data_IF_087745209633
#
_entry.id   IF_087745209633
#
_cell.length_a   1.000
_cell.length_b   1.000
_cell.length_c   1.000
_cell.angle_alpha   90.00
_cell.angle_beta   90.00
_cell.angle_gamma   90.00
#
_symmetry.space_group_name_H-M   'P 1'
#
loop_
_entity.id
_entity.type
_entity.pdbx_description
1 polymer ?
#
# COMPACT_ATOMS: atom_id res chain seq x y z
N UNK A 1 -5.99 8.50 12.01
CA UNK A 1 -6.19 7.44 11.77
C UNK A 1 -4.72 7.29 11.34
N UNK A 2 -4.35 6.63 11.64
CA UNK A 2 -2.43 5.95 11.30
C UNK A 2 -2.41 5.23 10.18
N UNK A 3 -3.27 6.13 9.16
CA UNK A 3 -2.71 5.66 7.92
C UNK A 3 -1.74 4.56 7.03
N UNK A 4 -0.21 5.16 7.73
CA UNK A 4 0.77 4.30 7.63
C UNK A 4 1.08 2.88 8.33
N UNK A 5 0.57 2.64 9.65
CA UNK A 5 0.33 1.51 9.94
C UNK A 5 -0.65 0.51 9.22
N UNK A 6 -2.27 1.18 8.85
CA UNK A 6 -3.30 0.74 7.98
C UNK A 6 -2.31 0.17 6.65
N UNK A 7 -1.79 0.45 5.99
CA UNK A 7 -1.09 0.59 4.61
C UNK A 7 0.20 -0.52 4.93
N UNK A 8 0.68 -0.36 5.98
CA UNK A 8 1.96 -1.54 6.00
C UNK A 8 1.45 -2.93 6.23
N UNK A 9 0.32 -3.05 6.94
CA UNK A 9 -0.15 -4.05 7.62
C UNK A 9 -1.16 -5.28 6.25
N UNK A 10 -1.65 -4.09 5.13
CA UNK A 10 -2.12 -4.00 4.26
C UNK A 10 -1.43 -4.89 3.13
N UNK A 11 0.03 -4.18 2.82
CA UNK A 11 0.59 -4.41 2.11
C UNK A 11 1.54 -5.35 2.31
N UNK A 12 1.95 -5.96 3.62
CA UNK A 12 2.66 -6.97 3.95
C UNK A 12 1.39 -8.45 3.43
N UNK A 13 -0.29 -8.32 3.83
CA UNK A 13 -0.95 -9.20 3.49
C UNK A 13 -0.94 -9.51 1.96
N UNK A 14 -0.73 -8.37 1.03
CA UNK A 14 -0.92 -8.36 -0.41
C UNK A 14 0.39 -8.75 -0.91
N UNK A 15 1.64 -8.49 -0.29
CA UNK A 15 2.49 -8.61 -0.98
C UNK A 15 3.64 -9.36 -0.04
N UNK A 16 3.14 -10.64 0.37
CA UNK A 16 3.83 -11.85 1.14
C UNK A 16 5.28 -11.61 0.77
N UNK A 17 5.89 -12.01 -0.29
CA UNK A 17 7.20 -12.12 -0.74
C UNK A 17 8.00 -10.91 -0.09
N UNK A 18 7.49 -9.86 0.31
CA UNK A 18 8.14 -8.16 0.29
C UNK A 18 7.71 -8.28 2.09
N UNK A 19 7.12 -8.90 2.55
CA UNK A 19 6.85 -9.05 3.80
C UNK A 19 8.28 -8.63 4.70
N UNK A 20 9.40 -9.18 4.63
CA UNK A 20 10.56 -8.90 4.86
C UNK A 20 10.94 -7.53 5.50
N UNK A 21 11.21 -6.89 3.66
CA UNK A 21 11.49 -5.70 3.55
C UNK A 21 10.36 -4.17 3.99
N UNK A 22 8.77 -5.21 3.61
CA UNK A 22 7.73 -4.15 4.33
C UNK A 22 7.77 -3.80 5.92
N UNK A 23 8.44 -5.02 6.57
CA UNK A 23 8.60 -4.98 8.55
C UNK A 23 10.03 -4.47 8.55
N UNK A 24 10.57 -4.36 7.91
CA UNK A 24 12.33 -3.35 8.47
C UNK A 24 12.28 -2.03 7.76
N UNK A 25 11.86 -1.78 6.41
CA UNK A 25 12.46 -0.57 6.01
C UNK A 25 11.36 0.70 6.83
N UNK A 26 12.19 1.62 6.70
CA UNK A 26 11.69 2.66 7.34
C UNK A 26 12.00 4.05 6.50
N UNK A 27 12.51 4.42 4.97
CA UNK A 27 12.72 5.33 4.77
C UNK A 27 11.87 6.23 3.91
N UNK A 28 11.91 7.08 4.00
CA UNK A 28 10.94 8.27 3.68
C UNK A 28 10.04 8.35 2.26
N UNK A 29 10.17 7.77 1.46
CA UNK A 29 9.66 7.22 -0.04
C UNK A 29 8.53 5.90 0.09
N UNK A 30 9.23 4.72 0.61
CA UNK A 30 8.47 3.64 1.15
C UNK A 30 7.30 4.11 2.12
N UNK A 31 7.54 5.23 3.07
CA UNK A 31 6.52 5.23 4.12
C UNK A 31 5.52 6.53 3.57
N UNK A 32 5.82 7.12 2.98
CA UNK A 32 4.60 7.43 1.57
C UNK A 32 3.90 7.20 1.46
N UNK A 33 4.54 6.32 0.57
CA UNK A 33 3.49 5.41 -0.25
C UNK A 33 2.95 4.26 0.50
N UNK A 34 3.24 3.73 1.48
CA UNK A 34 2.40 2.61 2.52
C UNK A 34 1.05 3.76 2.75
N UNK A 35 1.37 5.06 3.46
CA UNK A 35 0.56 5.88 4.09
C UNK A 35 -0.48 6.45 2.64
N UNK A 36 0.22 6.34 1.49
CA UNK A 36 -1.15 7.05 0.29
C UNK A 36 -1.77 5.63 0.08
N UNK A 37 -1.31 4.53 0.64
CA UNK A 37 -1.94 3.32 0.42
C UNK A 37 -2.85 3.04 1.62
N UNK A 38 -2.55 3.40 2.63
CA UNK A 38 -3.38 2.86 4.15
C UNK A 38 -4.54 4.12 3.40
N UNK A 39 -4.38 5.40 3.30
CA UNK A 39 -5.97 6.16 2.90
C UNK A 39 -6.31 5.45 2.04
N UNK A 40 -6.00 5.32 0.92
CA UNK A 40 -6.70 4.94 -0.39
C UNK A 40 -7.41 3.63 0.08
N UNK A 41 -6.87 2.53 1.11
CA UNK A 41 -7.85 1.31 1.38
C UNK A 41 -8.93 1.75 2.15
N UNK A 42 -8.62 2.93 2.75
CA UNK A 42 -9.65 3.27 4.06
C UNK A 42 -10.74 3.86 3.12
N UNK A 43 -10.53 4.83 2.22
CA UNK A 43 -11.21 5.31 1.43
C UNK A 43 -12.17 4.33 0.56
N UNK A 44 -11.80 3.18 0.27
CA UNK A 44 -12.35 2.14 -0.74
C UNK A 44 -13.42 1.34 0.29
N UNK A 45 -12.76 1.41 1.56
CA UNK A 45 -13.72 0.37 2.77
C UNK A 45 -15.05 1.45 3.26
N UNK A 46 -14.73 2.44 3.17
CA UNK A 46 -15.67 3.46 3.56
C UNK A 46 -16.60 3.87 2.63
N UNK A 47 -16.22 4.26 1.67
CA UNK A 47 -17.33 4.10 0.22
C UNK A 47 -18.23 2.30 -0.19
N UNK A 48 -17.43 1.40 0.30
CA UNK A 48 -17.86 0.16 0.29
C UNK A 48 -19.40 -0.11 1.74
N UNK A 49 -18.83 0.80 2.44
CA UNK A 49 -19.75 0.25 3.94
C UNK A 49 -20.82 1.01 3.70
N UNK A 50 -20.60 2.58 3.05
CA UNK A 50 -21.66 3.48 3.14
C UNK A 50 -22.90 3.26 2.55
N UNK A 51 -22.91 2.12 1.56
CA UNK A 51 -23.96 1.80 0.05
C UNK A 51 -23.67 2.74 -0.66
N UNK A 52 -22.88 3.29 -0.92
CA UNK A 52 -22.74 4.59 -1.65
C UNK A 52 -22.28 3.95 -3.10
N UNK A 53 -23.37 3.83 -4.37
CA UNK A 53 -23.65 2.86 -5.66
C UNK A 53 -22.51 3.81 -6.52
N UNK A 54 -21.68 4.52 -5.81
CA UNK A 54 -20.15 4.74 -7.04
C UNK A 54 -19.39 4.00 -7.07
N UNK A 55 -19.72 2.95 -7.66
CA UNK A 55 -19.22 2.17 -8.64
C UNK A 55 -17.82 2.61 -9.50
N UNK A 56 -17.78 3.86 -10.01
CA UNK A 56 -16.85 4.42 -10.78
C UNK A 56 -15.70 4.80 -9.66
N UNK A 57 -15.86 5.45 -8.65
CA UNK A 57 -15.25 5.71 -7.24
C UNK A 57 -14.39 4.73 -6.63
N UNK A 58 -15.31 3.35 -6.47
CA UNK A 58 -14.69 2.44 -6.23
C UNK A 58 -13.63 1.43 -7.41
N UNK A 59 -13.99 1.92 -8.08
CA UNK A 59 -13.06 1.16 -9.05
C UNK A 59 -12.01 1.91 -9.43
N UNK A 60 -11.84 3.28 -9.28
CA UNK A 60 -10.78 4.14 -9.18
C UNK A 60 -9.88 4.26 -7.95
N UNK A 61 -10.36 4.04 -6.76
CA UNK A 61 -9.60 3.63 -5.48
C UNK A 61 -9.02 2.30 -5.56
N UNK A 62 -9.71 1.49 -6.46
CA UNK A 62 -9.16 0.00 -6.67
C UNK A 62 -7.91 0.13 -7.38
N UNK A 63 -7.85 1.05 -8.70
CA UNK A 63 -6.85 0.78 -9.45
C UNK A 63 -5.62 2.17 -8.61
N UNK A 64 -5.76 3.10 -8.35
CA UNK A 64 -4.93 3.97 -7.16
C UNK A 64 -4.06 2.75 -6.61
N UNK A 65 -5.02 1.83 -5.52
CA UNK A 65 -4.66 0.57 -4.63
C UNK A 65 -3.64 -0.25 -5.54
N UNK A 66 -3.53 -0.49 -6.67
CA UNK A 66 -2.69 -1.18 -7.48
C UNK A 66 -2.02 -0.67 -8.05
N UNK A 67 -1.62 0.24 -8.10
CA UNK A 67 -0.43 1.30 -8.83
C UNK A 67 0.38 1.46 -7.27
N UNK A 68 -0.07 1.61 -6.46
CA UNK A 68 0.85 1.59 -5.23
C UNK A 68 1.26 0.56 -5.28
N UNK A 69 0.66 -0.24 -5.28
CA UNK A 69 1.09 -1.87 -5.01
C UNK A 69 2.17 -1.77 -5.69
N UNK A 70 2.54 -1.73 -7.46
CA UNK A 70 3.12 -2.02 -8.07
C UNK A 70 4.37 -0.68 -8.02
N UNK A 71 4.19 0.57 -7.68
CA UNK A 71 5.15 1.24 -6.93
C UNK A 71 6.24 0.84 -6.13
N UNK A 72 5.34 0.18 -4.74
CA UNK A 72 6.18 -0.27 -3.88
C UNK A 72 7.21 -1.86 -4.44
N UNK A 73 6.63 -2.53 -4.76
CA UNK A 73 7.15 -3.75 -5.68
C UNK A 73 8.45 -3.43 -6.45
N UNK A 74 8.02 -2.28 -7.08
CA UNK A 74 9.27 -1.82 -7.83
C UNK A 74 10.39 -1.19 -6.71
N UNK A 75 10.39 -0.42 -5.88
CA UNK A 75 11.30 0.43 -4.90
C UNK A 75 11.57 -0.64 -4.42
N UNK A 76 11.06 -1.63 -3.80
CA UNK A 76 11.70 -2.79 -2.73
C UNK A 76 12.26 -3.81 -3.76
N UNK A 77 12.09 -3.95 -5.32
CA UNK A 77 12.89 -4.48 -6.05
C UNK A 77 14.29 -4.00 -6.06
N UNK A 78 14.17 -2.48 -6.54
CA UNK A 78 15.38 -1.77 -6.77
C UNK A 78 16.58 -1.46 -5.68
N UNK A 79 15.66 -1.79 -4.33
CA UNK A 79 16.73 -1.77 -3.32
C UNK A 79 17.44 -3.22 -2.78
N UNK A 80 17.56 -4.13 -3.59
CA UNK A 80 17.95 -5.68 -3.70
C UNK A 80 18.75 -5.52 -4.67
N UNK A 81 20.14 -6.55 -4.78
CA UNK A 81 21.43 -7.18 -3.99
C UNK A 81 22.08 -6.53 -3.12
N UNK A 82 22.35 -5.35 -2.85
CA UNK A 82 23.79 -4.91 -2.44
C UNK A 82 23.85 -4.58 -0.73
N UNK A 83 22.59 -5.07 0.11
CA UNK A 83 22.24 -5.24 1.03
C UNK A 83 21.90 -6.04 2.00
N UNK A 84 22.50 -7.02 1.38
CA UNK A 84 22.58 -8.16 2.41
C UNK A 84 24.77 -8.33 1.81
N UNK A 85 25.17 -8.28 3.41
CA UNK A 85 26.42 -8.36 3.47
C UNK A 85 26.45 -9.40 4.58
#
# INVERSE_FOLDING_TARGET
>A
MDFEKIGRARLMIRLPRHRKQLSELRFLALSTLIEAYGLAVVTRNELSEHAMSDEPLKAEYADKCRAIEDEVVTLLTNISPRFVN
#
